data_IF_075248587938
#
_entry.id   IF_075248587938
#
_cell.length_a   1.000
_cell.length_b   1.000
_cell.length_c   1.000
_cell.angle_alpha   90.00
_cell.angle_beta   90.00
_cell.angle_gamma   90.00
#
_symmetry.space_group_name_H-M   'P 1'
#
loop_
_entity.id
_entity.type
_entity.pdbx_description
1 polymer ?
#
# COMPACT_ATOMS: atom_id res chain seq x y z
N UNK A 1 -21.46 11.93 7.23
CA UNK A 1 -20.84 11.30 8.06
C UNK A 1 -21.56 9.89 8.79
N UNK A 2 -21.07 9.19 8.13
CA UNK A 2 -21.24 7.40 8.78
C UNK A 2 -20.96 7.17 9.93
N UNK A 3 -21.97 6.91 11.09
CA UNK A 3 -21.50 6.69 12.02
C UNK A 3 -20.82 5.39 13.21
N UNK A 4 -20.46 4.67 12.01
CA UNK A 4 -19.76 3.23 12.17
C UNK A 4 -18.16 2.88 11.63
N UNK A 5 -17.70 4.65 11.22
CA UNK A 5 -16.22 5.05 10.98
C UNK A 5 -15.88 4.20 9.50
N UNK A 6 -16.41 3.42 8.59
CA UNK A 6 -16.88 2.54 7.47
C UNK A 6 -16.47 3.70 6.18
N UNK A 7 -15.66 3.16 5.52
CA UNK A 7 -15.85 3.83 4.01
C UNK A 7 -16.29 3.43 3.21
N UNK A 8 -17.62 4.06 2.61
CA UNK A 8 -18.61 3.27 1.41
C UNK A 8 -18.04 3.49 0.25
N UNK A 9 -18.07 2.30 -0.52
CA UNK A 9 -17.65 2.97 -1.86
C UNK A 9 -19.18 2.57 -3.16
N UNK A 10 -20.00 3.53 -3.16
CA UNK A 10 -21.03 3.26 -3.97
C UNK A 10 -21.08 3.09 -5.43
N UNK A 11 -21.05 2.13 -6.01
CA UNK A 11 -20.74 1.84 -7.71
C UNK A 11 -22.01 2.16 -8.01
N UNK A 12 -22.11 2.78 -9.11
CA UNK A 12 -23.27 3.45 -10.08
C UNK A 12 -23.12 1.74 -11.18
N UNK A 13 -24.66 1.53 -11.28
CA UNK A 13 -24.87 0.74 -12.69
C UNK A 13 -25.67 1.14 -13.53
N UNK A 14 -25.48 0.97 -14.86
CA UNK A 14 -26.32 1.37 -16.21
C UNK A 14 -26.54 0.12 -16.93
N UNK A 15 -27.62 -0.49 -17.58
CA UNK A 15 -27.92 -1.46 -18.23
C UNK A 15 -26.53 -2.42 -18.34
N UNK A 16 -26.34 -2.78 -17.14
CA UNK A 16 -24.90 -3.46 -16.56
C UNK A 16 -23.45 -3.09 -16.79
N UNK A 17 -23.51 -1.81 -17.29
CA UNK A 17 -22.31 -1.88 -17.35
C UNK A 17 -21.97 -0.35 -16.28
N UNK A 18 -20.86 -0.92 -15.58
CA UNK A 18 -20.21 0.04 -14.23
C UNK A 18 -19.95 1.49 -14.72
N UNK A 19 -20.35 2.76 -14.47
CA UNK A 19 -20.54 4.09 -15.19
C UNK A 19 -19.80 4.85 -13.80
N UNK A 20 -19.95 4.75 -12.83
CA UNK A 20 -19.50 5.51 -11.93
C UNK A 20 -19.23 5.30 -10.41
N UNK A 21 -18.53 5.88 -9.61
CA UNK A 21 -18.10 4.89 -8.39
C UNK A 21 -18.45 6.66 -7.47
N UNK A 22 -19.61 6.58 -6.10
CA UNK A 22 -19.16 7.69 -5.07
C UNK A 22 -18.43 6.83 -3.95
N UNK A 23 -17.37 7.49 -3.39
CA UNK A 23 -16.63 7.08 -2.26
C UNK A 23 -17.09 8.26 -1.31
N UNK A 24 -17.69 7.70 -0.42
CA UNK A 24 -17.44 8.13 1.07
C UNK A 24 -16.48 7.86 2.50
N UNK A 25 -15.57 8.52 2.33
CA UNK A 25 -14.35 8.05 3.18
C UNK A 25 -14.13 8.86 4.82
N UNK A 26 -15.54 8.68 6.03
CA UNK A 26 -14.99 9.13 7.36
C UNK A 26 -14.58 8.97 8.28
N UNK A 27 -12.83 9.82 7.83
CA UNK A 27 -11.80 10.00 8.36
C UNK A 27 -12.04 10.49 9.30
N UNK A 28 -11.69 9.89 11.01
CA UNK A 28 -11.31 11.54 11.79
C UNK A 28 -10.65 12.44 11.69
N UNK A 29 -10.83 13.73 12.02
CA UNK A 29 -9.04 14.50 11.83
C UNK A 29 -8.21 13.53 13.35
N UNK A 30 -7.43 12.88 13.38
CA UNK A 30 -6.65 12.13 13.87
C UNK A 30 -5.53 13.14 14.56
N UNK A 31 -5.18 13.66 13.32
CA UNK A 31 -4.09 14.65 13.27
C UNK A 31 -4.13 15.80 14.47
N UNK A 32 -5.54 16.05 14.59
CA UNK A 32 -5.86 17.08 14.88
C UNK A 32 -5.37 17.31 16.78
N UNK A 33 -5.70 15.67 16.93
CA UNK A 33 -5.67 15.57 18.76
C UNK A 33 -3.91 15.67 18.61
N UNK A 34 -3.29 16.12 18.06
CA UNK A 34 -1.21 16.21 18.42
C UNK A 34 -1.33 17.16 18.59
N UNK A 35 -2.21 18.37 18.03
CA UNK A 35 -2.10 20.09 18.37
C UNK A 35 -2.09 20.13 19.46
N UNK A 36 -0.77 20.83 20.44
CA UNK A 36 -0.34 21.52 21.59
C UNK A 36 -0.14 20.61 22.35
N UNK A 37 -0.23 19.19 22.07
CA UNK A 37 0.89 18.36 23.01
C UNK A 37 2.33 18.67 22.78
N UNK A 38 3.12 17.82 23.87
CA UNK A 38 4.47 17.66 23.54
C UNK A 38 4.85 16.97 23.03
N UNK A 39 6.13 16.89 21.94
CA UNK A 39 6.83 15.94 21.17
C UNK A 39 7.10 14.49 21.78
N UNK A 40 7.10 14.46 23.33
CA UNK A 40 6.91 13.41 23.72
C UNK A 40 5.88 12.51 23.69
N UNK A 41 4.84 13.42 23.87
CA UNK A 41 3.10 12.89 24.17
C UNK A 41 2.75 12.34 22.63
N UNK A 42 3.43 12.78 21.63
CA UNK A 42 2.78 12.74 20.20
C UNK A 42 3.99 11.59 19.84
N UNK A 43 5.19 11.38 20.34
CA UNK A 43 5.57 9.96 20.13
C UNK A 43 4.87 8.76 20.74
N UNK A 44 4.60 8.99 22.12
CA UNK A 44 3.75 7.77 22.83
C UNK A 44 2.45 7.52 21.81
N UNK A 45 1.36 8.36 21.44
CA UNK A 45 0.05 8.82 21.00
C UNK A 45 -0.02 7.78 19.87
N UNK A 46 0.85 8.44 18.95
CA UNK A 46 0.70 8.29 17.25
C UNK A 46 0.74 6.82 17.27
N UNK A 47 1.43 5.53 17.43
CA UNK A 47 1.67 4.24 16.98
C UNK A 47 0.34 3.45 18.00
N UNK A 48 -0.35 3.95 19.00
CA UNK A 48 -1.37 3.84 19.74
C UNK A 48 -2.61 4.10 19.29
N UNK A 49 -2.95 5.19 17.94
CA UNK A 49 -4.03 5.92 17.63
C UNK A 49 -3.95 5.08 15.90
N UNK A 50 -2.86 4.62 15.44
CA UNK A 50 -3.01 4.20 14.10
C UNK A 50 -2.35 2.54 14.49
N UNK A 51 -3.32 1.83 14.84
CA UNK A 51 -2.79 0.51 15.01
C UNK A 51 -2.37 -0.58 14.01
N UNK A 52 -2.74 -0.22 12.65
CA UNK A 52 -2.93 -1.40 12.24
C UNK A 52 -1.03 -0.98 10.90
N UNK A 53 -0.80 0.27 11.48
CA UNK A 53 0.29 0.35 10.76
C UNK A 53 1.45 0.86 11.97
N UNK A 54 1.42 0.69 13.16
CA UNK A 54 2.20 1.45 14.36
C UNK A 54 3.26 1.81 14.30
N UNK A 55 4.29 0.59 13.54
CA UNK A 55 5.51 1.06 13.10
C UNK A 55 5.98 1.77 12.18
N UNK A 56 4.90 1.88 11.44
CA UNK A 56 5.28 3.33 10.18
C UNK A 56 4.80 4.51 10.71
N UNK A 57 3.76 4.53 11.57
CA UNK A 57 3.59 5.75 12.13
C UNK A 57 4.47 5.86 12.92
N UNK A 58 5.15 5.09 13.89
CA UNK A 58 5.90 5.90 14.84
C UNK A 58 7.18 6.31 14.36
N UNK A 59 8.07 5.66 13.05
CA UNK A 59 8.97 6.20 12.05
C UNK A 59 8.56 7.18 11.70
N UNK A 60 7.63 7.28 11.18
CA UNK A 60 7.27 8.77 10.35
C UNK A 60 7.25 10.02 11.13
N UNK A 61 6.05 9.64 12.83
CA UNK A 61 6.31 10.84 13.67
C UNK A 61 7.77 11.17 13.90
N UNK A 62 8.64 10.30 14.43
CA UNK A 62 9.77 10.17 14.98
C UNK A 62 10.70 10.87 13.84
N UNK A 63 11.00 10.56 12.76
CA UNK A 63 11.71 11.31 11.49
C UNK A 63 10.99 12.79 11.44
N UNK A 64 9.90 12.96 11.33
CA UNK A 64 8.99 14.41 10.70
C UNK A 64 9.37 15.44 12.31
N UNK A 65 9.43 15.09 13.54
CA UNK A 65 9.90 15.96 14.44
C UNK A 65 11.51 16.39 14.59
N UNK A 66 12.70 14.96 14.21
CA UNK A 66 13.91 15.32 14.13
C UNK A 66 14.00 16.41 12.90
N UNK A 67 13.50 15.72 11.93
CA UNK A 67 13.67 16.90 10.67
C UNK A 67 12.50 18.59 10.97
N UNK A 68 11.90 18.12 11.91
CA UNK A 68 11.61 19.88 12.44
C UNK A 68 12.32 20.49 13.46
N UNK A 69 13.56 19.94 13.83
CA UNK A 69 14.58 20.35 15.12
C UNK A 69 13.98 20.02 16.14
N UNK A 70 13.13 18.94 16.61
CA UNK A 70 13.01 18.44 18.00
C UNK A 70 13.87 18.53 18.90
N UNK A 71 14.21 19.22 19.88
CA UNK A 71 15.39 18.89 20.91
C UNK A 71 14.62 17.26 21.72
N UNK A 72 16.12 16.67 22.13
CA UNK A 72 16.01 15.39 22.56
C UNK A 72 15.27 14.35 21.90
N UNK A 73 15.26 14.57 20.70
CA UNK A 73 14.85 13.01 19.74
C UNK A 73 15.74 12.98 18.88
N UNK A 74 16.20 11.10 18.81
CA UNK A 74 17.12 10.74 18.02
C UNK A 74 15.96 9.59 16.63
N UNK A 75 16.82 9.96 15.90
CA UNK A 75 16.29 8.63 15.00
C UNK A 75 17.00 7.29 15.10
N UNK A 76 16.12 5.94 14.93
CA UNK A 76 17.00 4.77 14.86
C UNK A 76 18.06 5.01 13.91
N UNK A 77 18.60 3.83 14.10
CA UNK A 77 19.96 3.51 13.08
C UNK A 77 18.98 3.57 12.04
N UNK A 78 19.44 3.24 10.83
CA UNK A 78 18.98 3.56 9.60
C UNK A 78 18.67 2.14 9.10
N UNK A 79 19.51 0.82 9.21
CA UNK A 79 19.11 -0.17 9.19
C UNK A 79 18.02 -1.07 10.08
N UNK A 80 17.88 -0.50 11.39
CA UNK A 80 16.88 -0.72 12.76
C UNK A 80 15.34 -0.23 11.93
N UNK A 81 14.93 1.27 11.21
CA UNK A 81 14.01 1.73 11.05
C UNK A 81 13.61 0.77 9.84
N UNK A 82 14.75 0.70 8.52
CA UNK A 82 14.40 -0.20 7.65
C UNK A 82 13.81 -1.51 8.05
N UNK A 83 14.20 -2.25 8.74
CA UNK A 83 14.10 -3.50 9.51
C UNK A 83 12.59 -2.88 10.08
N UNK A 84 12.11 -2.56 10.51
CA UNK A 84 11.11 -2.23 11.39
C UNK A 84 9.85 -2.04 10.28
N UNK A 85 9.93 -1.13 9.47
CA UNK A 85 8.92 -0.63 8.17
C UNK A 85 8.98 -2.24 7.51
N UNK A 86 10.18 -2.88 7.17
CA UNK A 86 9.99 -4.30 6.22
C UNK A 86 9.32 -5.32 7.00
N UNK A 87 9.20 -5.36 8.45
CA UNK A 87 9.07 -6.51 8.93
C UNK A 87 7.28 -6.07 9.16
N UNK A 88 6.37 -4.85 9.37
CA UNK A 88 5.51 -4.72 9.35
C UNK A 88 4.66 -4.85 7.98
N UNK A 89 5.41 -4.27 7.13
CA UNK A 89 5.34 -4.90 5.26
C UNK A 89 4.64 -5.71 4.49
N UNK A 90 6.07 -6.75 5.27
CA UNK A 90 6.06 -8.16 5.42
C UNK A 90 4.93 -9.01 5.87
N UNK A 91 4.68 -8.40 7.13
CA UNK A 91 3.22 -9.46 7.71
C UNK A 91 2.26 -8.93 7.20
N UNK A 92 1.92 -7.79 6.50
CA UNK A 92 0.74 -7.02 6.15
C UNK A 92 0.16 -7.92 4.35
N UNK A 93 1.74 -8.13 3.78
CA UNK A 93 1.59 -9.15 2.39
C UNK A 93 1.66 -9.92 2.79
N UNK A 94 2.14 -10.62 3.36
CA UNK A 94 1.76 -12.48 4.23
C UNK A 94 -0.02 -12.49 4.32
N UNK A 95 0.00 -11.32 4.86
CA UNK A 95 -2.05 -11.73 5.44
C UNK A 95 -2.64 -12.00 3.95
N UNK A 96 -2.08 -10.95 3.01
CA UNK A 96 -2.71 -10.57 1.65
C UNK A 96 -2.76 -11.79 0.98
N UNK A 97 -1.75 -12.38 0.48
CA UNK A 97 -1.16 -13.39 0.18
C UNK A 97 -1.38 -14.74 0.25
N UNK A 98 -1.82 -14.85 1.53
CA UNK A 98 -1.99 -16.48 2.07
C UNK A 98 -3.59 -16.43 2.45
N UNK A 99 -3.73 -15.37 2.81
CA UNK A 99 -5.25 -15.15 3.42
C UNK A 99 -6.36 -15.15 2.20
N UNK A 100 -6.18 -13.48 2.10
CA UNK A 100 -7.26 -12.91 1.44
C UNK A 100 -7.50 -13.36 0.04
N UNK A 101 -6.10 -13.27 -1.19
CA UNK A 101 -6.18 -13.49 -2.39
C UNK A 101 -6.84 -15.22 -2.32
N UNK A 102 -6.49 -15.94 -1.74
CA UNK A 102 -6.66 -17.23 -2.23
C UNK A 102 -8.24 -17.36 -1.63
N UNK A 103 -8.78 -16.52 -0.75
CA UNK A 103 -10.13 -16.94 0.19
C UNK A 103 -11.16 -16.10 -0.95
N UNK A 104 -10.70 -15.26 -1.75
CA UNK A 104 -11.91 -14.55 -2.81
C UNK A 104 -11.98 -15.29 -3.88
N UNK A 105 -11.35 -16.07 -4.36
CA UNK A 105 -10.99 -17.05 -5.52
C UNK A 105 -11.75 -18.15 -5.31
N UNK A 106 -11.92 -18.95 -3.96
CA UNK A 106 -12.43 -20.16 -3.37
C UNK A 106 -10.84 -21.08 -3.43
N UNK A 107 -9.93 -20.35 -3.27
CA UNK A 107 -9.12 -21.28 -2.80
C UNK A 107 -8.23 -21.39 -1.62
N UNK A 108 -7.84 -22.54 -0.80
CA UNK A 108 -7.64 -22.90 0.67
C UNK A 108 -6.50 -21.76 0.98
N UNK A 109 -7.64 -20.65 2.22
CA UNK A 109 -6.22 -19.88 3.10
C UNK A 109 -4.98 -20.85 3.54
N UNK A 110 -3.36 -20.40 3.53
CA UNK A 110 -2.75 -21.19 4.21
C UNK A 110 -2.88 -20.42 5.63
N UNK A 111 -3.69 -20.45 6.23
CA UNK A 111 -3.83 -20.25 8.01
C UNK A 111 -2.91 -20.61 8.80
N UNK A 112 -2.45 -21.71 8.82
CA UNK A 112 -1.11 -22.36 9.56
C UNK A 112 0.23 -21.56 9.40
N UNK A 113 0.56 -21.52 8.18
CA UNK A 113 1.48 -21.02 7.67
C UNK A 113 1.74 -19.47 7.90
N UNK A 114 1.01 -18.95 7.74
CA UNK A 114 0.64 -17.40 7.92
C UNK A 114 1.04 -16.97 9.79
N UNK A 115 0.21 -17.92 10.26
CA UNK A 115 0.12 -18.02 11.66
C UNK A 115 1.57 -18.11 12.59
N UNK A 116 2.34 -19.28 11.58
CA UNK A 116 3.82 -19.60 11.96
C UNK A 116 4.31 -18.55 11.53
N UNK A 117 4.27 -18.04 10.49
CA UNK A 117 4.97 -16.78 10.02
C UNK A 117 5.04 -15.32 10.37
N UNK A 118 3.89 -15.01 11.11
CA UNK A 118 3.73 -14.15 11.58
C UNK A 118 4.15 -13.83 13.27
N UNK A 119 4.09 -14.79 13.84
CA UNK A 119 4.58 -15.13 15.05
C UNK A 119 6.18 -14.98 14.63
N UNK A 120 7.19 -15.83 14.02
CA UNK A 120 8.08 -14.86 13.81
C UNK A 120 8.85 -13.88 13.70
N UNK A 121 7.53 -13.35 12.78
CA UNK A 121 8.32 -11.48 12.47
C UNK A 121 7.74 -10.68 14.37
N UNK A 122 6.61 -11.06 14.53
CA UNK A 122 6.81 -10.52 15.53
C UNK A 122 7.73 -10.89 16.78
N UNK A 123 8.48 -11.50 17.00
CA UNK A 123 9.92 -11.55 17.24
C UNK A 123 11.14 -10.87 16.72
N UNK A 124 11.23 -10.87 15.90
CA UNK A 124 12.85 -9.84 14.95
C UNK A 124 12.67 -8.50 15.76
N UNK A 125 13.99 -8.78 16.53
CA UNK A 125 14.52 -7.75 17.41
C UNK A 125 16.02 -8.20 16.98
N UNK A 126 16.10 -9.71 17.22
CA UNK A 126 17.54 -10.17 17.18
C UNK A 126 18.25 -10.41 15.59
N UNK A 127 19.73 -9.47 15.41
CA UNK A 127 20.21 -9.66 14.08
C UNK A 127 20.45 -11.17 13.29
N UNK A 128 20.11 -12.12 14.26
CA UNK A 128 20.25 -13.49 13.50
C UNK A 128 19.15 -14.10 13.22
N UNK A 129 18.08 -14.12 14.23
CA UNK A 129 16.84 -14.07 14.05
C UNK A 129 15.87 -13.51 12.79
N UNK A 130 16.21 -11.82 12.65
CA UNK A 130 15.98 -11.27 11.39
C UNK A 130 16.76 -11.70 9.61
N UNK A 131 18.30 -12.02 10.21
CA UNK A 131 18.93 -12.89 8.79
C UNK A 131 17.72 -13.84 8.71
N UNK A 132 17.85 -14.95 9.40
CA UNK A 132 17.93 -16.40 9.19
C UNK A 132 15.86 -16.41 8.62
N UNK A 133 14.70 -15.29 9.31
CA UNK A 133 13.82 -15.49 8.13
C UNK A 133 13.43 -14.38 7.29
N UNK A 134 14.12 -14.02 6.92
CA UNK A 134 14.53 -13.13 5.87
C UNK A 134 14.69 -14.15 4.91
N UNK A 135 15.85 -15.00 5.10
CA UNK A 135 16.38 -16.29 4.38
C UNK A 135 14.96 -17.14 3.87
N UNK A 136 13.92 -17.56 4.99
CA UNK A 136 13.06 -18.76 4.49
C UNK A 136 12.09 -17.65 4.24
N UNK A 137 11.86 -16.30 3.96
CA UNK A 137 10.98 -15.42 3.25
C UNK A 137 11.16 -15.40 1.82
N UNK A 138 12.64 -15.55 1.69
CA UNK A 138 13.16 -15.68 -0.12
C UNK A 138 12.85 -16.96 -0.41
N UNK A 139 12.85 -17.93 0.30
CA UNK A 139 12.56 -19.41 -0.11
C UNK A 139 11.08 -19.25 -0.02
N UNK A 140 10.59 -19.39 0.49
CA UNK A 140 9.11 -19.40 0.37
C UNK A 140 8.49 -18.67 -1.25
N UNK A 141 9.04 -17.20 -1.09
CA UNK A 141 8.85 -16.66 -2.23
C UNK A 141 9.27 -17.59 -3.53
N UNK A 142 10.46 -17.31 -3.67
CA UNK A 142 11.44 -17.97 -5.02
C UNK A 142 10.51 -19.82 -5.32
N UNK A 143 10.57 -20.74 -3.97
CA UNK A 143 10.07 -22.04 -4.42
C UNK A 143 8.53 -22.07 -3.88
N UNK A 144 7.43 -21.30 -3.62
CA UNK A 144 6.33 -21.22 -3.15
C UNK A 144 5.52 -20.77 -4.12
N UNK A 145 5.76 -19.45 -4.20
CA UNK A 145 4.99 -18.15 -4.58
C UNK A 145 5.80 -18.22 -6.45
N UNK A 146 6.80 -18.26 -6.61
CA UNK A 146 7.08 -18.04 -7.85
C UNK A 146 7.76 -18.68 -8.36
N UNK A 147 7.91 -20.44 -8.34
CA UNK A 147 8.41 -21.34 -8.74
C UNK A 147 7.75 -22.42 -9.96
N UNK A 148 6.59 -21.58 -10.16
CA UNK A 148 6.34 -21.79 -11.81
C UNK A 148 7.23 -20.75 -12.75
N UNK A 149 7.91 -19.52 -12.46
CA UNK A 149 8.35 -18.92 -13.11
C UNK A 149 9.50 -18.99 -13.28
N UNK A 150 10.21 -19.33 -12.17
CA UNK A 150 11.78 -20.05 -11.73
C UNK A 150 12.21 -20.73 -12.52
N UNK A 151 11.63 -21.79 -13.18
CA UNK A 151 11.55 -22.96 -14.21
C UNK A 151 11.95 -22.82 -15.28
N UNK A 152 11.83 -21.40 -16.08
CA UNK A 152 12.10 -21.22 -17.40
C UNK A 152 12.99 -19.71 -17.78
N UNK A 153 14.10 -19.74 -17.84
CA UNK A 153 14.68 -18.65 -18.35
C UNK A 153 14.41 -17.41 -18.73
N UNK A 154 13.43 -17.80 -19.83
CA UNK A 154 12.68 -16.68 -20.02
C UNK A 154 11.14 -16.22 -19.83
N UNK A 155 10.76 -14.67 -20.50
CA UNK A 155 9.76 -14.34 -19.90
C UNK A 155 8.51 -14.95 -20.46
N UNK A 156 7.47 -15.05 -20.00
CA UNK A 156 6.21 -15.66 -21.31
C UNK A 156 5.95 -14.88 -21.94
N UNK A 157 5.52 -15.45 -23.16
CA UNK A 157 5.37 -14.76 -23.99
C UNK A 157 4.35 -14.28 -24.50
N UNK A 158 3.05 -14.54 -23.39
CA UNK A 158 1.74 -13.79 -23.19
C UNK A 158 1.08 -14.27 -22.52
N UNK A 159 -0.31 -14.04 -22.32
CA UNK A 159 -1.33 -14.25 -20.94
C UNK A 159 -1.09 -15.50 -21.20
N UNK A 160 -1.43 -16.38 -21.65
CA UNK A 160 -1.15 -17.75 -22.18
C UNK A 160 -0.85 -18.94 -20.81
N UNK A 161 1.06 -18.89 -21.19
CA UNK A 161 2.02 -18.74 -20.63
C UNK A 161 1.92 -18.38 -19.39
N UNK A 162 1.59 -16.86 -18.86
CA UNK A 162 1.95 -16.33 -17.82
C UNK A 162 0.71 -17.07 -16.81
N UNK A 163 -0.59 -17.43 -17.05
CA UNK A 163 -1.64 -18.29 -16.51
C UNK A 163 -1.18 -19.46 -16.01
N UNK A 164 -0.44 -20.30 -17.24
CA UNK A 164 -0.04 -21.96 -16.99
C UNK A 164 1.61 -21.76 -15.68
N UNK A 165 1.89 -20.72 -15.82
CA UNK A 165 3.26 -20.63 -15.03
C UNK A 165 2.59 -20.35 -13.15
N UNK A 166 1.72 -19.05 -13.29
CA UNK A 166 0.84 -18.88 -12.13
C UNK A 166 -0.17 -20.39 -11.11
N UNK A 167 0.13 -20.51 -12.33
CA UNK A 167 -0.96 -22.42 -11.77
C UNK A 167 0.21 -23.19 -11.23
N UNK A 168 1.10 -22.99 -11.53
CA UNK A 168 2.11 -23.98 -11.15
C UNK A 168 2.51 -23.37 -9.38
N UNK A 169 2.11 -22.29 -9.08
CA UNK A 169 2.53 -21.53 -7.86
C UNK A 169 1.82 -21.94 -6.44
N UNK A 170 1.43 -22.98 -6.38
CA UNK A 170 0.36 -23.41 -5.45
C UNK A 170 -1.03 -22.06 -5.27
N UNK A 171 -2.18 -21.81 -3.92
CA UNK A 171 -3.32 -20.84 -4.13
C UNK A 171 -3.06 -19.70 -4.42
N UNK A 172 -2.09 -19.09 -4.15
CA UNK A 172 -1.55 -17.40 -4.76
C UNK A 172 -1.61 -17.46 -6.01
N UNK A 173 -0.62 -18.69 -6.73
CA UNK A 173 -0.53 -18.68 -8.08
C UNK A 173 -2.16 -18.75 -9.06
N UNK A 174 -2.86 -19.67 -8.17
CA UNK A 174 -3.84 -20.07 -8.99
C UNK A 174 -4.96 -18.44 -8.77
N UNK A 175 -4.94 -18.05 -7.39
CA UNK A 175 -5.91 -16.89 -7.64
C UNK A 175 -5.38 -15.88 -8.77
N UNK A 176 -3.88 -15.39 -8.83
CA UNK A 176 -3.66 -14.92 -9.83
C UNK A 176 -3.93 -15.37 -10.93
N UNK A 177 -3.83 -16.36 -11.54
CA UNK A 177 -4.39 -16.99 -12.56
C UNK A 177 -5.96 -16.69 -13.41
N UNK A 178 -6.58 -16.73 -11.89
CA UNK A 178 -7.90 -16.18 -12.22
C UNK A 178 -8.30 -15.34 -12.22
N UNK A 179 -7.57 -14.23 -11.72
CA UNK A 179 -7.80 -13.15 -11.71
C UNK A 179 -7.37 -12.51 -13.22
N UNK A 180 -6.32 -13.09 -13.86
CA UNK A 180 -5.95 -12.31 -15.03
C UNK A 180 -7.08 -13.08 -16.33
N UNK A 181 -8.06 -14.48 -15.89
CA UNK A 181 -8.96 -14.76 -16.52
C UNK A 181 -10.03 -13.95 -16.31
N UNK A 182 -10.46 -13.16 -15.13
CA UNK A 182 -11.10 -12.26 -15.35
C UNK A 182 -11.45 -11.23 -16.22
N UNK A 183 -9.98 -11.55 -16.69
CA UNK A 183 -10.16 -9.89 -18.19
C UNK A 183 -9.10 -8.87 -17.84
N UNK A 184 -9.04 -8.03 -18.80
CA UNK A 184 -8.21 -6.41 -18.42
C UNK A 184 -9.11 -6.04 -17.40
N UNK A 185 -8.30 -5.39 -16.63
CA UNK A 185 -8.68 -4.68 -15.56
C UNK A 185 -8.18 -3.37 -15.17
N UNK A 186 -7.58 -2.77 -16.60
CA UNK A 186 -7.16 -1.43 -16.88
C UNK A 186 -8.08 -0.55 -17.68
N UNK A 187 -8.55 0.58 -16.89
CA UNK A 187 -9.59 1.36 -17.45
C UNK A 187 -9.29 1.29 -19.13
N UNK A 188 -10.86 1.80 -19.97
CA UNK A 188 -10.44 2.46 -20.75
C UNK A 188 -10.23 3.19 -21.63
N UNK A 189 -10.20 4.80 -20.75
CA UNK A 189 -9.16 5.44 -20.94
C UNK A 189 -7.78 5.44 -19.93
N UNK A 190 -6.89 6.31 -20.29
CA UNK A 190 -5.99 6.80 -19.31
C UNK A 190 -5.32 6.25 -17.83
N UNK A 191 -4.96 5.43 -17.55
CA UNK A 191 -4.59 4.84 -16.10
C UNK A 191 -4.33 5.97 -15.38
N UNK A 192 -4.95 6.15 -13.79
CA UNK A 192 -3.94 6.64 -12.95
C UNK A 192 -2.55 6.75 -12.75
N UNK A 193 -2.14 8.23 -13.05
CA UNK A 193 -0.16 8.00 -13.23
C UNK A 193 0.12 7.42 -11.42
N UNK A 194 1.34 6.45 -11.75
CA UNK A 194 1.66 6.01 -10.36
C UNK A 194 2.88 6.92 -9.81
N UNK A 195 2.64 7.35 -8.69
CA UNK A 195 3.55 8.47 -7.85
C UNK A 195 4.67 8.14 -7.72
N UNK A 196 5.52 9.18 -7.76
CA UNK A 196 6.74 9.06 -8.62
C UNK A 196 7.57 8.70 -6.92
N UNK A 197 8.97 7.84 -7.17
CA UNK A 197 9.77 7.95 -6.22
C UNK A 197 10.71 9.36 -5.81
N UNK A 198 9.78 10.48 -5.15
CA UNK A 198 10.68 11.43 -4.72
C UNK A 198 11.49 11.83 -3.52
N UNK A 199 12.44 12.28 -3.42
CA UNK A 199 12.87 12.40 -2.15
C UNK A 199 12.36 13.13 -1.20
N UNK A 200 12.56 13.13 -0.32
CA UNK A 200 11.74 13.99 1.02
C UNK A 200 11.55 15.28 0.94
N UNK A 201 12.87 15.87 0.75
CA UNK A 201 13.07 17.31 0.52
C UNK A 201 12.27 17.81 -0.97
N UNK A 202 12.55 17.11 -1.85
CA UNK A 202 11.51 17.59 -3.09
C UNK A 202 10.23 17.24 -2.94
N UNK A 203 9.88 16.44 -1.98
CA UNK A 203 8.13 16.74 -1.47
C UNK A 203 8.21 17.91 -0.79
N UNK A 204 9.00 18.38 0.46
CA UNK A 204 9.15 19.82 1.37
C UNK A 204 9.06 20.77 0.29
N UNK A 205 9.46 19.94 -0.91
CA UNK A 205 10.04 21.93 -1.83
C UNK A 205 8.30 21.96 -2.53
N UNK A 206 8.16 21.07 -2.74
CA UNK A 206 7.03 20.91 -3.64
C UNK A 206 5.29 20.95 -2.43
N UNK A 207 5.32 21.02 -1.72
CA UNK A 207 4.08 21.28 -0.34
C UNK A 207 4.23 22.61 -0.09
N UNK A 208 5.52 23.06 -0.08
CA UNK A 208 5.60 24.37 0.54
C UNK A 208 5.83 24.77 2.04
N UNK A 209 5.01 23.98 2.49
CA UNK A 209 4.35 23.94 4.24
C UNK A 209 3.80 22.72 4.71
N UNK A 210 3.31 22.71 5.83
CA UNK A 210 2.23 21.41 6.06
C UNK A 210 1.35 21.64 5.37
N UNK A 211 0.68 20.47 4.78
CA UNK A 211 -0.36 20.21 3.94
C UNK A 211 -1.65 20.66 4.81
N UNK A 212 -2.77 21.31 3.97
CA UNK A 212 -3.93 21.79 4.03
C UNK A 212 -4.79 20.49 4.30
N UNK A 213 -5.75 20.75 4.91
CA UNK A 213 -7.16 19.56 5.20
C UNK A 213 -7.10 19.24 4.29
N UNK A 214 -7.45 20.13 2.77
CA UNK A 214 -7.96 19.45 1.87
C UNK A 214 -6.72 18.70 0.72
N UNK A 215 -5.83 18.87 0.93
CA UNK A 215 -4.63 18.11 0.62
C UNK A 215 -4.85 16.82 1.21
N UNK A 216 -4.48 16.82 2.47
CA UNK A 216 -4.59 15.35 2.99
C UNK A 216 -5.72 14.35 2.70
N UNK A 217 -7.22 15.06 2.71
CA UNK A 217 -8.10 14.26 1.95
C UNK A 217 -8.15 13.78 1.07
N UNK A 218 -7.35 14.80 -0.20
CA UNK A 218 -7.57 14.78 -1.51
C UNK A 218 -6.27 15.11 -2.18
N UNK A 219 -5.03 14.04 -1.67
CA UNK A 219 -3.78 14.59 -2.50
C UNK A 219 -4.38 14.58 -4.20
N UNK A 220 -3.34 15.71 -4.94
CA UNK A 220 -2.76 15.99 -5.68
C UNK A 220 -1.38 16.24 -6.08
N UNK A 221 -0.59 15.47 -7.06
CA UNK A 221 0.48 16.11 -7.14
C UNK A 221 0.74 16.53 -8.61
N UNK A 222 1.36 17.60 -9.40
CA UNK A 222 1.20 18.41 -10.53
C UNK A 222 -0.30 18.34 -11.34
N UNK A 223 -1.22 18.63 -10.45
CA UNK A 223 -2.72 18.58 -10.63
C UNK A 223 -3.73 17.28 -10.53
N UNK A 224 -2.80 16.21 -11.11
CA UNK A 224 -3.57 14.81 -10.96
C UNK A 224 -3.46 14.07 -9.80
N UNK A 225 -4.69 13.03 -9.61
CA UNK A 225 -4.24 11.90 -8.73
C UNK A 225 -3.41 11.07 -8.91
N UNK A 226 -2.75 10.51 -7.80
CA UNK A 226 -2.14 9.00 -7.93
C UNK A 226 -2.20 8.02 -7.61
N UNK A 227 -1.56 7.23 -7.97
CA UNK A 227 -1.36 5.66 -7.15
C UNK A 227 -0.35 5.36 -6.26
N UNK A 228 -0.07 4.99 -5.26
CA UNK A 228 0.68 4.63 -4.73
C UNK A 228 0.90 3.21 -3.83
N UNK A 229 1.91 2.59 -3.60
CA UNK A 229 1.75 1.66 -2.69
C UNK A 229 2.51 0.45 -3.90
N UNK A 230 2.46 -0.75 -3.59
CA UNK A 230 3.31 -1.52 -4.51
C UNK A 230 4.00 -1.31 -5.92
N UNK A 231 2.59 -1.63 -6.31
CA UNK A 231 2.75 -1.34 -8.13
C UNK A 231 3.62 0.28 -8.11
N UNK A 232 3.35 1.17 -7.59
CA UNK A 232 4.30 2.50 -7.97
C UNK A 232 5.33 2.29 -7.87
N UNK A 233 5.95 1.27 -6.47
CA UNK A 233 7.37 0.39 -6.46
C UNK A 233 7.73 -0.18 -7.23
N UNK A 234 6.98 -1.15 -7.50
CA UNK A 234 7.37 -2.22 -8.32
C UNK A 234 7.20 -2.14 -9.94
N UNK A 235 6.82 -1.18 -10.73
CA UNK A 235 5.84 -1.36 -11.93
C UNK A 235 7.14 -1.25 -13.10
N UNK A 236 8.40 -1.05 -12.98
CA UNK A 236 10.00 -1.37 -13.79
C UNK A 236 10.06 -3.42 -13.76
N UNK A 237 9.10 -3.54 -12.87
CA UNK A 237 9.66 -5.32 -12.53
C UNK A 237 9.24 -5.93 -13.86
N UNK A 238 10.28 -6.80 -14.61
CA UNK A 238 9.56 -7.39 -15.28
C UNK A 238 8.85 -7.80 -15.55
N UNK A 239 8.08 -8.90 -14.69
CA UNK A 239 6.63 -9.47 -14.69
C UNK A 239 5.29 -8.71 -14.22
N UNK A 240 5.62 -7.43 -13.80
CA UNK A 240 4.73 -6.48 -13.46
C UNK A 240 4.28 -5.99 -14.72
N UNK A 241 5.34 -5.13 -15.45
CA UNK A 241 5.40 -4.17 -16.78
C UNK A 241 4.93 -5.29 -17.51
N UNK A 242 5.23 -6.59 -18.11
CA UNK A 242 4.27 -7.77 -18.95
C UNK A 242 2.72 -7.74 -18.57
N UNK A 243 2.51 -7.86 -17.20
CA UNK A 243 0.91 -7.53 -16.77
C UNK A 243 0.13 -6.53 -17.38
N UNK A 244 0.98 -4.82 -16.99
CA UNK A 244 0.59 -3.52 -17.34
C UNK A 244 0.29 -3.95 -18.74
N UNK A 245 1.19 -4.04 -19.59
CA UNK A 245 1.40 -3.70 -20.76
C UNK A 245 0.25 -4.73 -21.59
N UNK A 246 -0.19 -5.87 -20.97
CA UNK A 246 -1.46 -6.65 -21.65
C UNK A 246 -3.03 -6.06 -20.69
N UNK A 247 -2.73 -4.95 -19.94
CA UNK A 247 -4.02 -4.51 -19.61
C UNK A 247 -4.56 -5.21 -18.25
N UNK A 248 -3.63 -5.90 -17.46
CA UNK A 248 -3.97 -6.60 -16.21
C UNK A 248 -3.44 -6.01 -15.40
N UNK A 249 -3.98 -4.59 -14.73
CA UNK A 249 -3.34 -3.93 -13.71
C UNK A 249 -3.47 -4.60 -11.83
N UNK A 250 -4.91 -5.24 -12.36
CA UNK A 250 -4.90 -5.65 -10.56
C UNK A 250 -4.03 -7.09 -10.55
N UNK A 251 -3.92 -7.70 -11.93
CA UNK A 251 -2.99 -8.71 -11.37
C UNK A 251 -1.42 -8.34 -11.22
N UNK A 252 -1.34 -6.94 -11.98
CA UNK A 252 -0.06 -6.47 -11.73
C UNK A 252 0.77 -5.87 -10.19
N UNK A 253 -0.61 -5.28 -9.71
CA UNK A 253 -0.58 -5.44 -8.04
C UNK A 253 -0.68 -6.86 -7.18
N UNK A 254 -1.00 -7.72 -7.64
CA UNK A 254 -0.80 -8.90 -7.28
C UNK A 254 0.04 -9.27 -6.93
N UNK A 255 0.89 -9.49 -8.32
CA UNK A 255 2.40 -9.67 -8.58
C UNK A 255 3.62 -8.80 -7.80
N UNK A 256 3.04 -7.62 -8.21
CA UNK A 256 3.74 -6.20 -7.85
C UNK A 256 4.06 -6.95 -5.43
N UNK A 257 3.52 -7.16 -5.02
CA UNK A 257 2.77 -7.84 -3.66
C UNK A 257 3.81 -8.85 -3.35
N UNK A 258 4.00 -9.48 -4.54
CA UNK A 258 5.05 -11.06 -4.22
C UNK A 258 6.38 -10.60 -4.26
N UNK A 259 6.48 -9.53 -5.39
CA UNK A 259 7.78 -8.84 -5.54
C UNK A 259 8.01 -8.25 -3.68
N UNK A 260 7.12 -7.43 -3.45
CA UNK A 260 7.68 -6.77 -2.20
C UNK A 260 7.69 -7.33 -0.95
N UNK A 261 7.14 -8.53 -1.22
CA UNK A 261 7.79 -9.67 -0.20
C UNK A 261 9.03 -10.10 -0.07
N UNK A 262 9.95 -10.69 -1.05
CA UNK A 262 11.06 -10.49 -1.53
C UNK A 262 11.59 -9.13 -1.00
N UNK A 263 11.68 -8.18 -1.36
CA UNK A 263 12.28 -6.59 -0.85
C UNK A 263 12.06 -6.35 0.22
N UNK A 264 10.60 -6.99 1.01
CA UNK A 264 10.83 -6.99 2.81
C UNK A 264 12.19 -8.22 3.38
N UNK A 265 11.86 -8.86 2.84
CA UNK A 265 12.65 -10.16 3.23
C UNK A 265 14.28 -9.61 3.20
N UNK A 266 14.55 -9.00 1.84
CA UNK A 266 15.94 -8.73 2.09
C UNK A 266 16.26 -8.11 2.83
N UNK A 267 15.51 -6.78 3.18
CA UNK A 267 15.54 -5.92 4.19
C UNK A 267 15.82 -6.15 5.56
N UNK A 268 15.06 -7.51 5.90
CA UNK A 268 15.61 -8.72 7.00
C UNK A 268 17.20 -8.80 7.68
N UNK A 269 17.77 -9.11 5.99
CA UNK A 269 18.83 -9.45 5.60
C UNK A 269 20.41 -8.39 5.94
N UNK A 270 20.71 -7.64 6.97
CA UNK A 270 21.52 -6.58 6.54
C UNK A 270 22.69 -7.31 6.63
N UNK A 271 23.66 -6.58 5.85
CA UNK A 271 23.83 -5.36 5.18
C UNK A 271 22.91 -5.91 3.78
N UNK A 272 22.45 -4.18 3.10
CA UNK A 272 21.49 -3.79 2.21
C UNK A 272 22.43 -4.18 1.24
N UNK A 273 21.90 -4.66 0.07
CA UNK A 273 22.56 -4.14 -1.20
C UNK A 273 22.10 -2.28 -1.32
N UNK A 274 23.32 -1.45 -1.81
CA UNK A 274 23.53 -0.40 -2.08
C UNK A 274 22.03 0.18 -2.59
N UNK A 275 21.79 0.00 -3.54
CA UNK A 275 20.79 0.11 -4.93
C UNK A 275 19.47 0.20 -4.46
N UNK A 276 18.80 -0.64 -3.02
CA UNK A 276 17.94 -0.68 -2.41
C UNK A 276 16.88 0.80 -2.00
N UNK A 277 15.87 0.93 -2.76
CA UNK A 277 15.45 2.29 -2.14
C UNK A 277 15.05 2.17 -0.74
N UNK A 278 15.17 3.49 0.01
CA UNK A 278 14.90 3.81 1.09
C UNK A 278 13.30 3.65 1.45
N UNK A 279 12.75 3.24 2.83
CA UNK A 279 11.55 2.96 3.05
C UNK A 279 11.24 4.06 3.84
N UNK A 280 12.06 5.13 4.26
CA UNK A 280 11.65 6.44 5.50
C UNK A 280 12.70 7.11 4.64
N UNK A 281 12.41 8.39 4.69
CA UNK A 281 13.61 9.95 3.94
C UNK A 281 12.33 11.16 4.80
N UNK A 282 13.16 11.90 5.38
CA UNK A 282 12.83 12.94 5.94
C UNK A 282 13.42 14.28 5.62
N UNK A 283 13.02 15.12 5.71
CA UNK A 283 13.20 16.74 5.19
C UNK A 283 13.06 18.03 5.78
N UNK A 284 13.68 19.21 6.48
CA UNK A 284 13.32 20.48 6.99
C UNK A 284 12.10 20.89 5.95
N UNK A 285 11.31 21.64 6.66
CA UNK A 285 10.43 22.03 5.92
C UNK A 285 10.81 23.70 5.69
N UNK A 286 11.40 24.12 6.44
CA UNK A 286 12.01 25.88 6.90
C UNK A 286 10.64 25.50 8.53
N UNK A 287 11.53 27.41 9.30
CA UNK A 287 10.49 27.43 10.34
C UNK A 287 10.43 26.66 11.10
N UNK A 288 10.65 25.58 11.75
CA UNK A 288 10.87 24.37 12.94
C UNK A 288 9.77 23.63 12.66
N UNK A 289 9.25 23.47 11.10
CA UNK A 289 8.45 22.32 10.32
C UNK A 289 9.49 21.20 9.75
N UNK A 290 8.90 20.11 9.50
CA UNK A 290 9.67 18.96 9.03
C UNK A 290 8.32 17.87 8.50
N UNK A 291 8.96 16.92 7.55
CA UNK A 291 8.17 16.35 6.42
C UNK A 291 9.38 14.78 6.72
N UNK A 292 8.77 13.59 7.11
CA UNK A 292 8.48 12.24 6.47
C UNK A 292 7.69 11.47 5.70
N UNK A 293 8.40 10.88 4.73
CA UNK A 293 8.19 9.69 3.52
C UNK A 293 8.04 8.63 4.08
N UNK A 294 7.28 7.79 4.20
CA UNK A 294 7.49 6.74 4.88
C UNK A 294 6.95 5.58 3.62
N UNK A 295 7.13 4.79 2.77
CA UNK A 295 6.80 3.70 2.22
C UNK A 295 6.82 2.58 3.42
N UNK A 296 5.22 2.45 2.79
CA UNK A 296 4.27 0.90 3.50
C UNK A 296 3.79 -0.01 2.89
N UNK A 297 3.44 -0.90 3.13
CA UNK A 297 2.79 -2.34 2.10
C UNK A 297 1.11 -1.63 1.53
N UNK A 298 0.98 -0.52 1.89
CA UNK A 298 -0.20 -0.04 1.52
C UNK A 298 0.70 1.56 1.13
N UNK A 299 1.52 1.70 1.14
CA UNK A 299 2.37 3.16 -0.19
C UNK A 299 2.46 4.06 0.96
N UNK A 300 2.64 4.67 0.31
CA UNK A 300 3.19 6.51 0.65
C UNK A 300 2.23 7.02 2.01
N UNK A 301 2.65 7.24 3.16
CA UNK A 301 2.68 8.07 4.47
C UNK A 301 3.46 8.84 4.54
N UNK A 302 2.99 10.31 4.64
CA UNK A 302 3.51 11.08 4.85
C UNK A 302 3.07 11.61 6.63
N UNK A 303 3.87 12.59 7.15
CA UNK A 303 3.52 12.74 8.50
C UNK A 303 4.55 14.24 8.44
N UNK A 304 3.87 15.43 8.11
CA UNK A 304 4.23 17.06 8.62
C UNK A 304 4.08 17.33 9.95
N UNK A 305 5.09 17.95 10.54
CA UNK A 305 5.12 18.38 12.11
C UNK A 305 5.63 19.84 11.71
N UNK A 306 4.64 20.88 11.75
CA UNK A 306 5.22 22.08 13.05
C UNK A 306 5.75 22.02 14.70
N UNK A 307 6.82 22.69 14.54
CA UNK A 307 6.95 23.01 16.23
C UNK A 307 6.94 24.37 16.74
N UNK A 308 6.22 24.43 17.96
CA UNK A 308 6.67 25.60 18.60
C UNK A 308 7.38 25.20 20.22
N UNK A 309 8.63 25.74 20.19
CA UNK A 309 9.47 25.00 21.04
C UNK A 309 9.11 23.21 21.19
N UNK A 310 8.94 22.81 22.17
CA UNK A 310 8.63 21.25 22.81
C UNK A 310 7.13 20.77 22.46
N UNK A 311 6.65 22.05 21.80
CA UNK A 311 4.79 21.15 21.42
C UNK A 311 4.39 21.30 19.62
N UNK A 312 3.79 20.72 19.78
CA UNK A 312 3.15 20.52 18.35
C UNK A 312 1.78 21.80 18.11
N UNK A 313 2.53 22.52 16.77
CA UNK A 313 2.05 23.74 16.48
C UNK A 313 0.63 23.32 15.31
N UNK A 314 1.38 22.84 14.62
CA UNK A 314 0.64 22.45 13.16
C UNK A 314 1.15 20.88 12.93
N UNK A 315 0.40 19.82 12.86
CA UNK A 315 0.11 18.49 12.50
C UNK A 315 -0.68 17.80 11.17
N UNK A 316 -0.15 17.45 10.17
CA UNK A 316 -0.72 17.00 9.19
C UNK A 316 -0.09 15.34 8.36
N UNK A 317 -1.61 14.68 8.44
CA UNK A 317 -1.16 13.14 7.92
C UNK A 317 -1.69 12.83 6.84
N UNK A 318 -0.80 12.51 5.60
CA UNK A 318 -1.36 12.09 4.16
C UNK A 318 -1.13 10.35 4.17
N UNK A 319 -2.59 9.92 4.00
CA UNK A 319 -2.62 8.05 4.57
C UNK A 319 -2.51 7.46 2.98
N UNK A 320 -1.90 6.60 2.48
CA UNK A 320 -2.44 5.85 1.35
C UNK A 320 -3.58 5.61 0.44
N UNK A 321 -4.26 5.50 1.72
CA UNK A 321 -6.07 5.26 1.10
C UNK A 321 -6.43 6.38 0.41
N UNK A 322 -6.52 7.94 0.78
CA UNK A 322 -6.26 9.06 0.56
C UNK A 322 -6.00 9.11 -1.03
N UNK A 323 -5.09 8.86 -1.42
CA UNK A 323 -3.99 8.36 -3.03
C UNK A 323 -5.10 7.65 -3.60
N UNK A 324 -5.00 6.74 -3.20
CA UNK A 324 -6.02 5.28 -4.09
C UNK A 324 -7.25 5.53 -4.53
N UNK A 325 -8.12 6.04 -2.88
CA UNK A 325 -9.75 6.06 -3.08
C UNK A 325 -9.84 7.70 -3.31
N UNK A 326 -8.98 8.22 -3.85
CA UNK A 326 -9.24 9.60 -4.20
C UNK A 326 -10.73 9.40 -5.34
N UNK A 327 -11.71 10.70 -5.46
CA UNK A 327 -12.23 10.88 -6.49
C UNK A 327 -11.84 10.45 -7.98
N UNK A 328 -10.90 10.70 -8.16
CA UNK A 328 -10.36 10.71 -9.47
C UNK A 328 -9.03 9.70 -9.50
N UNK A 329 -9.19 8.58 -8.35
CA UNK A 329 -8.14 7.89 -8.15
C UNK A 329 -8.15 6.66 -8.89
N UNK A 330 -7.05 5.34 -8.54
CA UNK A 330 -7.23 4.19 -8.66
C UNK A 330 -8.16 3.25 -8.81
N UNK A 331 -9.57 3.12 -7.64
CA UNK A 331 -10.27 2.74 -6.96
C UNK A 331 -11.45 3.02 -7.97
N UNK A 332 -11.59 4.91 -8.64
CA UNK A 332 -12.32 5.28 -8.94
C UNK A 332 -12.38 4.99 -10.44
N UNK A 333 -11.55 5.32 -11.07
CA UNK A 333 -11.29 4.73 -12.88
C UNK A 333 -11.26 3.41 -13.29
N UNK A 334 -10.83 2.64 -12.49
CA UNK A 334 -10.87 1.30 -12.51
C UNK A 334 -12.36 0.52 -12.15
N UNK A 335 -13.09 0.70 -11.04
CA UNK A 335 -14.09 0.25 -10.90
C UNK A 335 -15.35 0.66 -12.21
N UNK A 336 -14.88 1.20 -13.01
CA UNK A 336 -15.77 1.89 -14.33
C UNK A 336 -15.45 1.43 -15.45
N UNK A 337 -16.66 1.42 -16.67
CA UNK A 337 -16.25 1.29 -17.94
C UNK A 337 -15.48 0.07 -18.46
N UNK A 338 -16.44 -1.08 -17.81
CA UNK A 338 -16.44 -2.42 -18.42
C UNK A 338 -17.99 -2.80 -18.07
N UNK A 339 -18.74 -3.99 -18.73
CA UNK A 339 -19.96 -4.92 -18.50
C UNK A 339 -19.52 -5.61 -17.58
N UNK A 340 -20.91 -5.94 -16.51
CA UNK A 340 -20.43 -7.05 -15.80
C UNK A 340 -21.97 -8.01 -16.32
N UNK A 341 -21.28 -9.32 -16.26
CA UNK A 341 -21.88 -10.57 -16.90
C UNK A 341 -23.63 -10.74 -15.85
N UNK A 342 -22.59 -10.36 -14.53
CA UNK A 342 -23.57 -10.82 -13.43
C UNK A 342 -23.22 -9.83 -12.24
N UNK A 343 -24.36 -9.70 -11.64
CA UNK A 343 -23.66 -8.91 -10.26
C UNK A 343 -23.07 -9.69 -9.13
N UNK A 344 -22.46 -10.84 -9.15
CA UNK A 344 -21.82 -12.11 -8.74
C UNK A 344 -20.55 -11.21 -9.28
N UNK A 345 -20.56 -11.52 -10.97
CA UNK A 345 -19.34 -11.16 -11.24
C UNK A 345 -18.25 -9.53 -10.96
N UNK A 346 -19.50 -8.65 -11.16
CA UNK A 346 -19.35 -7.33 -10.46
C UNK A 346 -18.79 -7.45 -9.02
N UNK A 347 -19.25 -7.91 -7.98
CA UNK A 347 -18.98 -7.67 -6.75
C UNK A 347 -17.73 -8.52 -6.69
N UNK A 348 -17.34 -9.47 -7.52
CA UNK A 348 -16.14 -10.30 -7.43
C UNK A 348 -14.96 -9.36 -7.90
N UNK A 349 -14.93 -8.89 -9.20
CA UNK A 349 -14.25 -7.54 -9.89
C UNK A 349 -13.88 -6.28 -8.61
N UNK A 350 -15.20 -5.96 -8.21
CA UNK A 350 -14.60 -4.77 -7.44
C UNK A 350 -14.13 -5.17 -5.97
N UNK A 351 -14.26 -6.39 -5.41
CA UNK A 351 -13.53 -6.85 -4.05
C UNK A 351 -12.30 -7.25 -4.39
N UNK A 352 -11.75 -7.84 -5.63
CA UNK A 352 -10.47 -7.47 -6.15
C UNK A 352 -9.67 -6.87 -6.09
N UNK A 353 -10.55 -5.09 -6.93
CA UNK A 353 -9.66 -3.98 -6.81
C UNK A 353 -9.56 -3.38 -5.54
N UNK A 354 -10.48 -3.74 -4.98
CA UNK A 354 -10.23 -2.93 -3.35
C UNK A 354 -9.00 -3.75 -2.61
N UNK A 355 -9.16 -4.78 -2.49
CA UNK A 355 -8.25 -5.82 -2.00
C UNK A 355 -6.76 -5.64 -2.70
N UNK A 356 -6.90 -4.97 -4.01
CA UNK A 356 -5.35 -5.26 -4.73
C UNK A 356 -4.81 -3.70 -3.86
N UNK A 357 -5.84 -2.69 -3.77
CA UNK A 357 -4.96 -1.43 -3.49
C UNK A 357 -5.34 -1.16 -1.84
N UNK A 358 -5.82 -2.14 -1.01
CA UNK A 358 -5.28 -2.15 0.39
C UNK A 358 -5.78 -1.28 1.59
N UNK A 359 -6.88 -0.32 1.41
CA UNK A 359 -6.96 0.39 2.32
C UNK A 359 -7.49 -0.01 3.66
N UNK A 360 -6.60 1.04 4.37
CA UNK A 360 -6.45 1.07 5.84
C UNK A 360 -8.01 1.04 7.18
N UNK A 361 -8.85 1.06 6.24
CA UNK A 361 -10.08 1.12 7.19
C UNK A 361 -11.21 0.21 6.48
N UNK A 362 -11.84 -0.24 7.35
CA UNK A 362 -13.31 -0.75 7.18
C UNK A 362 -13.85 -0.16 6.16
N UNK A 363 -14.13 -1.07 4.81
CA UNK A 363 -15.16 -0.75 4.12
C UNK A 363 -16.14 -1.66 3.45
N UNK A 364 -17.40 -1.29 2.91
CA UNK A 364 -18.37 -1.82 2.35
C UNK A 364 -19.17 -1.35 0.47
N UNK A 365 -18.96 -2.38 -0.02
CA UNK A 365 -19.25 -1.98 -1.76
C UNK A 365 -20.63 -2.02 -1.71
N UNK A 366 -21.36 -1.32 -2.09
CA UNK A 366 -22.46 -1.29 -2.55
C UNK A 366 -22.78 -1.14 -4.36
N UNK A 367 -23.14 -1.66 -5.21
CA UNK A 367 -23.89 -1.28 -6.50
C UNK A 367 -25.64 -1.08 -6.39
N UNK A 368 -25.44 0.19 -6.80
CA UNK A 368 -26.34 1.04 -7.05
C UNK A 368 -27.25 0.99 -8.79
N UNK A 369 -28.18 0.96 -8.79
CA UNK A 369 -28.35 0.85 -10.32
C UNK A 369 -28.99 2.32 -10.24
N UNK A 370 -28.36 2.74 -11.57
CA UNK A 370 -29.24 4.15 -11.96
C UNK A 370 -30.00 4.30 -13.11
N UNK A 371 -31.16 4.90 -13.36
CA UNK A 371 -32.19 4.69 -14.43
C UNK A 371 -31.36 6.11 -15.70
N UNK A 372 -31.62 5.15 -17.05
CA UNK A 372 -31.57 6.28 -18.08
C UNK A 372 -31.92 7.46 -18.03
N UNK A 373 -31.34 8.73 -18.09
CA UNK A 373 -31.78 9.69 -17.71
C UNK A 373 -32.50 10.38 -19.47
#
# INVERSE_FOLDING_TARGET
MNADGRMRLAVQRQGGRLVGVAIDNPRPQAAQVLVGRTVEEALKLVPALFSLCSRAQAVAVTAACVAAGASGVARAEPWAEERALATEAAQENLWRLMLDWPALFGHQPRRERFAELHRRLARVGEGRAAYELGGDLLDLVAVELLAGFFRTTREPSGLREFIERARRCGTIGAALADLIEMGSSTPEGEAVPLLPALAAGAWAAELGGIPSADFCAAPMLFGRAHETGVLARHADSMMVSNLLTQRHRIAARLFARVVDLSDCASRLRHPLASDMPKLVDAAPMGDGAGLACVETARGMLMHAVRLDGDRIAEYAIVAPTEWNFHAQGAFVCEATGWDAPSDEAAMLRLKALALSLDPCIEYDIAIEDVSDA
#
